data_IF_670212664383
#
_entry.id   IF_670212664383
#
_cell.length_a   1.000
_cell.length_b   1.000
_cell.length_c   1.000
_cell.angle_alpha   90.00
_cell.angle_beta   90.00
_cell.angle_gamma   90.00
#
_symmetry.space_group_name_H-M   'P 1'
#
loop_
_entity.id
_entity.type
_entity.pdbx_description
1 polymer ?
#
# COMPACT_ATOMS: atom_id res chain seq x y z
N UNK A 1 -41.50 -26.31 44.83
CA UNK A 1 -40.61 -26.66 44.43
C UNK A 1 -40.23 -27.59 43.08
N UNK A 2 -41.51 -28.16 42.35
CA UNK A 2 -41.14 -28.51 41.20
C UNK A 2 -41.18 -27.53 40.06
N UNK A 3 -41.51 -26.08 40.19
CA UNK A 3 -41.37 -24.98 39.64
C UNK A 3 -40.08 -24.75 39.04
N UNK A 4 -39.23 -24.83 39.55
CA UNK A 4 -37.43 -24.14 39.58
C UNK A 4 -36.68 -24.75 38.91
N UNK A 5 -36.87 -26.40 39.62
CA UNK A 5 -35.92 -27.22 38.45
C UNK A 5 -36.89 -27.57 36.88
N UNK A 6 -37.51 -27.11 36.73
CA UNK A 6 -37.84 -27.25 35.24
C UNK A 6 -37.78 -25.98 34.45
N UNK A 7 -37.17 -24.76 34.78
CA UNK A 7 -36.41 -24.05 34.12
C UNK A 7 -34.84 -23.68 33.96
N UNK A 8 -34.22 -24.64 34.60
CA UNK A 8 -32.82 -24.93 34.43
C UNK A 8 -32.81 -25.94 33.05
N UNK A 9 -33.58 -26.78 32.51
CA UNK A 9 -33.43 -28.01 31.74
C UNK A 9 -33.26 -26.99 30.31
N UNK A 10 -34.12 -26.36 29.87
CA UNK A 10 -34.30 -25.64 28.75
C UNK A 10 -33.29 -24.71 28.12
N UNK A 11 -32.32 -23.75 28.92
CA UNK A 11 -31.18 -23.53 28.26
C UNK A 11 -30.16 -23.91 28.05
N UNK A 12 -29.57 -24.99 27.90
CA UNK A 12 -28.18 -25.28 27.79
C UNK A 12 -28.39 -26.35 26.94
N UNK A 13 -29.11 -27.03 26.22
CA UNK A 13 -29.20 -28.48 25.27
C UNK A 13 -29.96 -28.09 24.04
N UNK A 14 -30.00 -27.34 22.94
CA UNK A 14 -30.31 -27.08 21.75
C UNK A 14 -29.65 -26.43 20.87
N UNK A 15 -29.12 -25.92 21.24
CA UNK A 15 -28.35 -24.17 20.67
C UNK A 15 -26.81 -25.14 19.86
N UNK A 16 -26.34 -26.23 19.94
CA UNK A 16 -25.10 -27.21 19.61
C UNK A 16 -25.46 -27.52 18.39
N UNK A 17 -26.64 -28.07 18.22
CA UNK A 17 -27.01 -29.04 17.02
C UNK A 17 -27.16 -28.12 16.04
N UNK A 18 -27.83 -27.04 15.91
CA UNK A 18 -27.81 -25.65 15.05
C UNK A 18 -26.66 -25.07 14.70
N UNK A 19 -25.46 -25.48 15.61
CA UNK A 19 -24.21 -24.44 15.31
C UNK A 19 -23.73 -25.08 13.81
N UNK A 20 -23.35 -24.49 12.55
CA UNK A 20 -22.77 -24.59 11.46
C UNK A 20 -21.21 -25.38 11.66
N UNK A 21 -20.54 -24.76 12.78
CA UNK A 21 -19.24 -25.12 12.58
C UNK A 21 -19.41 -26.52 13.47
N UNK A 22 -19.91 -26.88 13.86
CA UNK A 22 -20.60 -28.75 14.79
C UNK A 22 -20.88 -29.49 13.43
N UNK A 23 -22.12 -29.33 12.64
CA UNK A 23 -22.96 -29.51 11.99
C UNK A 23 -22.49 -30.06 10.77
N UNK A 24 -21.78 -28.78 10.17
CA UNK A 24 -20.99 -29.19 9.01
C UNK A 24 -19.66 -29.72 8.97
N UNK A 25 -19.09 -29.56 10.30
CA UNK A 25 -17.34 -29.50 10.78
C UNK A 25 -16.61 -28.45 9.93
N UNK A 26 -14.85 -28.34 10.61
CA UNK A 26 -14.25 -27.82 9.98
C UNK A 26 -14.13 -28.04 8.04
N UNK A 27 -14.01 -28.62 7.93
CA UNK A 27 -13.45 -28.98 6.04
C UNK A 27 -14.40 -28.37 5.58
N UNK A 28 -16.10 -28.53 5.89
CA UNK A 28 -16.98 -28.43 4.53
C UNK A 28 -17.03 -26.28 4.92
N UNK A 29 -17.17 -26.24 6.08
CA UNK A 29 -17.09 -24.55 6.63
C UNK A 29 -16.02 -24.02 5.96
N UNK A 30 -14.81 -24.78 6.16
CA UNK A 30 -13.57 -24.20 5.25
C UNK A 30 -14.10 -24.01 3.83
N UNK A 31 -14.16 -24.68 3.06
CA UNK A 31 -14.83 -24.51 1.62
C UNK A 31 -15.63 -23.16 1.33
N UNK A 32 -16.76 -23.04 2.85
CA UNK A 32 -17.82 -22.25 2.42
C UNK A 32 -17.05 -21.19 2.53
N UNK A 33 -16.03 -20.86 3.48
CA UNK A 33 -15.39 -19.28 4.01
C UNK A 33 -14.35 -19.36 2.42
N UNK A 34 -13.90 -20.21 1.85
CA UNK A 34 -13.03 -20.07 0.57
C UNK A 34 -14.05 -19.10 -0.33
N UNK A 35 -15.03 -19.42 -0.60
CA UNK A 35 -15.97 -18.63 -1.53
C UNK A 35 -16.36 -16.96 -0.73
N UNK A 36 -15.91 -16.37 0.10
CA UNK A 36 -16.57 -14.98 0.42
C UNK A 36 -15.03 -14.44 0.10
N UNK A 37 -15.22 -13.46 -0.19
CA UNK A 37 -14.78 -12.02 0.07
C UNK A 37 -13.77 -11.51 1.13
N UNK A 38 -12.84 -10.87 0.56
CA UNK A 38 -12.18 -10.27 1.96
C UNK A 38 -12.77 -9.59 3.30
N UNK A 39 -13.98 -8.82 2.79
CA UNK A 39 -14.75 -8.43 3.69
C UNK A 39 -15.74 -9.02 4.46
N UNK A 40 -16.18 -10.19 3.44
CA UNK A 40 -17.19 -11.31 4.35
C UNK A 40 -16.62 -11.66 5.47
N UNK A 41 -14.85 -12.53 4.94
CA UNK A 41 -14.41 -13.02 5.46
C UNK A 41 -13.96 -12.48 7.10
N UNK A 42 -13.09 -11.33 6.84
CA UNK A 42 -13.24 -10.16 8.18
C UNK A 42 -14.07 -10.01 8.97
N UNK A 43 -15.73 -9.69 8.68
CA UNK A 43 -16.25 -9.75 9.53
C UNK A 43 -16.86 -11.18 10.29
N UNK A 44 -16.76 -12.59 9.89
CA UNK A 44 -16.36 -13.57 10.25
C UNK A 44 -15.36 -13.71 11.15
N UNK A 45 -14.25 -12.93 11.40
CA UNK A 45 -13.38 -12.99 12.71
C UNK A 45 -14.58 -12.70 14.03
N UNK A 46 -15.65 -11.90 13.74
CA UNK A 46 -16.36 -11.05 14.97
C UNK A 46 -17.35 -12.16 15.70
N UNK A 47 -17.69 -13.03 14.61
CA UNK A 47 -18.58 -13.90 15.17
C UNK A 47 -18.76 -14.82 16.26
N UNK A 48 -17.49 -15.80 16.46
CA UNK A 48 -17.35 -16.61 17.43
C UNK A 48 -16.10 -16.93 17.26
N UNK A 49 -15.09 -17.44 18.21
CA UNK A 49 -14.00 -17.99 18.84
C UNK A 49 -13.95 -19.35 17.44
N UNK A 50 -14.80 -20.17 17.10
CA UNK A 50 -14.81 -20.96 16.27
C UNK A 50 -14.37 -20.59 15.19
N UNK A 51 -15.45 -19.60 14.77
CA UNK A 51 -15.55 -18.74 13.51
C UNK A 51 -13.81 -17.71 13.36
N UNK A 52 -13.82 -17.18 14.44
CA UNK A 52 -12.38 -16.54 14.60
C UNK A 52 -11.42 -17.88 13.83
N UNK A 53 -10.81 -18.66 14.47
CA UNK A 53 -9.78 -19.44 14.56
C UNK A 53 -9.88 -19.98 13.14
N UNK A 54 -10.91 -20.14 12.40
CA UNK A 54 -11.00 -20.70 11.21
C UNK A 54 -11.19 -19.79 9.97
N UNK A 55 -11.76 -18.44 9.64
CA UNK A 55 -11.50 -17.52 9.17
C UNK A 55 -10.21 -16.82 9.36
N UNK A 56 -9.74 -16.82 10.42
CA UNK A 56 -7.83 -16.11 10.79
C UNK A 56 -6.71 -16.94 10.00
N UNK A 57 -7.39 -18.79 9.32
CA UNK A 57 -6.43 -19.50 8.66
C UNK A 57 -5.55 -18.69 7.28
N UNK A 58 -4.95 -18.91 7.32
CA UNK A 58 -3.65 -18.86 6.38
C UNK A 58 -4.09 -19.37 5.02
N UNK A 59 -4.94 -20.44 4.70
CA UNK A 59 -5.17 -21.10 4.05
C UNK A 59 -6.31 -20.41 2.95
N UNK A 60 -7.00 -19.24 3.69
CA UNK A 60 -8.32 -18.52 3.46
C UNK A 60 -7.48 -17.19 2.46
N UNK A 61 -6.44 -16.62 3.36
CA UNK A 61 -5.99 -15.24 3.31
C UNK A 61 -4.64 -15.63 2.16
N UNK A 62 -4.00 -16.30 1.83
CA UNK A 62 -3.06 -17.14 0.99
C UNK A 62 -4.03 -16.26 -0.50
N UNK A 63 -4.60 -17.08 -0.65
CA UNK A 63 -4.72 -16.73 -2.82
C UNK A 63 -5.36 -15.06 -2.72
N UNK A 64 -6.60 -14.70 -0.98
CA UNK A 64 -6.83 -12.90 -1.35
C UNK A 64 -5.25 -12.44 -1.56
N UNK A 65 -4.68 -12.72 -0.59
CA UNK A 65 -3.39 -11.78 -0.89
C UNK A 65 -2.32 -11.69 -2.27
N UNK A 66 -2.46 -13.00 -3.04
CA UNK A 66 -1.75 -13.10 -4.39
C UNK A 66 -2.97 -12.59 -5.69
N UNK A 67 -4.41 -12.63 -5.25
CA UNK A 67 -5.08 -11.80 -5.90
C UNK A 67 -5.26 -9.99 -5.48
N UNK A 68 -5.25 -10.02 -4.31
CA UNK A 68 -4.75 -8.03 -4.00
C UNK A 68 -3.69 -7.96 -5.26
N UNK A 69 -2.19 -8.47 -5.00
CA UNK A 69 -1.32 -8.12 -5.67
C UNK A 69 -0.92 -8.14 -7.08
N UNK A 70 -2.12 -8.74 -7.96
CA UNK A 70 -2.44 -8.85 -9.18
C UNK A 70 -2.19 -7.33 -9.53
N UNK A 71 -1.04 -6.54 -10.52
CA UNK A 71 -1.35 -5.36 -11.58
C UNK A 71 -1.05 -4.07 -10.24
N UNK A 72 -0.44 -4.59 -8.87
CA UNK A 72 0.08 -3.50 -8.22
C UNK A 72 1.54 -3.24 -8.83
N UNK A 73 2.14 -1.84 -8.50
CA UNK A 73 2.94 -1.35 -8.95
C UNK A 73 4.08 -1.31 -7.72
N UNK A 74 3.90 -1.75 -6.65
CA UNK A 74 4.76 -1.86 -5.50
C UNK A 74 4.32 -2.62 -4.90
N UNK A 75 4.72 -3.21 -3.93
CA UNK A 75 4.64 -4.43 -2.70
C UNK A 75 5.21 -3.84 -1.61
N UNK A 76 4.47 -3.56 -0.86
CA UNK A 76 5.23 -2.83 0.62
C UNK A 76 6.22 -4.24 1.41
N UNK A 77 7.07 -3.81 1.94
CA UNK A 77 8.00 -4.30 2.82
C UNK A 77 7.60 -4.82 3.82
N UNK A 78 7.01 -4.56 4.54
CA UNK A 78 6.39 -5.39 5.94
C UNK A 78 5.11 -6.24 4.84
N UNK A 79 5.17 -6.77 4.33
CA UNK A 79 3.68 -7.86 3.46
C UNK A 79 4.38 -9.11 2.94
N UNK A 80 6.06 -8.52 3.00
CA UNK A 80 7.05 -10.00 3.00
C UNK A 80 8.01 -10.29 3.55
N UNK A 81 7.69 -10.02 4.87
CA UNK A 81 8.32 -9.89 6.01
C UNK A 81 7.99 -11.77 6.85
N UNK A 82 9.18 -12.48 6.77
CA UNK A 82 8.70 -13.81 7.00
C UNK A 82 7.97 -13.82 8.67
N UNK A 83 7.07 -15.22 8.77
CA UNK A 83 6.47 -15.12 9.99
C UNK A 83 5.43 -14.20 10.01
N UNK A 84 4.75 -13.55 9.32
CA UNK A 84 3.60 -12.87 9.04
C UNK A 84 2.54 -13.82 8.43
N UNK A 85 1.28 -13.28 9.35
CA UNK A 85 0.37 -14.39 8.79
C UNK A 85 -0.05 -13.48 7.63
N UNK A 86 -0.98 -14.37 6.97
CA UNK A 86 -1.55 -13.69 5.63
C UNK A 86 -2.64 -12.51 6.12
N UNK A 87 -3.49 -13.04 7.02
CA UNK A 87 -4.59 -12.00 7.34
C UNK A 87 -3.90 -11.19 7.77
N UNK A 88 -2.54 -10.83 8.22
CA UNK A 88 -1.79 -9.59 8.87
C UNK A 88 -1.62 -9.19 7.31
N UNK A 89 -0.40 -10.14 6.76
CA UNK A 89 -0.09 -9.13 5.21
C UNK A 89 -1.16 -8.37 4.52
N UNK A 90 -2.56 -9.01 4.34
CA UNK A 90 -3.69 -8.59 3.82
C UNK A 90 -4.27 -7.09 4.14
N UNK A 91 -4.21 -6.95 5.62
CA UNK A 91 -4.17 -6.20 6.59
C UNK A 91 -3.10 -4.71 6.13
N UNK A 92 -1.96 -5.12 6.23
CA UNK A 92 -0.64 -4.49 5.86
C UNK A 92 -0.71 -3.70 4.99
N UNK A 93 -0.98 -4.45 3.55
CA UNK A 93 -1.56 -4.41 2.36
C UNK A 93 -2.15 -3.36 1.93
N UNK A 94 -3.69 -3.32 2.39
CA UNK A 94 -4.41 -2.61 2.22
C UNK A 94 -4.29 -0.87 3.18
N UNK A 95 -3.63 -1.11 4.08
CA UNK A 95 -3.38 0.23 5.46
C UNK A 95 -2.49 1.03 4.24
N UNK A 96 -1.38 0.05 3.86
CA UNK A 96 -0.50 1.06 2.92
C UNK A 96 -1.08 1.59 1.01
N UNK A 97 -1.53 0.68 0.78
CA UNK A 97 -2.79 1.54 -0.35
C UNK A 97 -3.57 2.62 -0.03
N UNK A 98 -3.52 3.00 0.98
CA UNK A 98 -3.94 3.98 1.41
C UNK A 98 -3.66 5.29 1.98
N UNK A 99 -2.06 5.63 1.90
CA UNK A 99 -1.21 6.06 2.44
C UNK A 99 -1.33 7.40 1.77
N UNK A 100 -1.16 8.71 2.37
CA UNK A 100 -1.10 9.92 1.64
C UNK A 100 0.48 10.66 2.25
N UNK A 101 1.40 9.96 2.56
CA UNK A 101 2.13 10.74 3.29
C UNK A 101 3.61 9.47 3.14
N UNK A 102 4.19 10.37 2.19
CA UNK A 102 5.76 10.00 1.67
C UNK A 102 6.97 9.81 2.49
N UNK A 103 7.32 8.98 2.67
CA UNK A 103 8.75 9.03 3.52
C UNK A 103 10.00 8.84 2.03
N UNK A 104 11.23 9.55 3.16
CA UNK A 104 12.54 9.48 2.36
C UNK A 104 12.65 7.82 1.70
N UNK A 105 12.25 6.39 2.25
CA UNK A 105 12.64 5.86 1.60
C UNK A 105 11.71 5.22 0.92
N UNK A 106 10.77 5.69 0.36
CA UNK A 106 9.60 5.62 -0.71
C UNK A 106 10.36 6.16 -1.34
N UNK A 107 11.28 7.53 -1.66
CA UNK A 107 12.25 7.94 -2.57
C UNK A 107 12.67 7.52 -3.21
N UNK A 108 14.15 6.63 -2.18
CA UNK A 108 15.26 6.22 -2.80
C UNK A 108 14.80 4.45 -3.17
N UNK A 109 13.71 3.97 -2.65
CA UNK A 109 13.34 2.64 -3.13
C UNK A 109 13.19 2.27 -4.55
N UNK A 110 12.42 4.06 -5.44
CA UNK A 110 11.95 3.55 -6.73
C UNK A 110 12.67 4.15 -7.37
N UNK A 111 12.95 4.01 -8.53
CA UNK A 111 13.24 4.77 -10.05
C UNK A 111 12.15 5.42 -10.07
N UNK A 112 12.02 6.85 -10.81
CA UNK A 112 10.81 7.57 -10.89
C UNK A 112 10.90 8.18 -12.39
N UNK A 113 9.92 7.89 -13.50
CA UNK A 113 10.07 8.68 -14.56
C UNK A 113 9.56 10.29 -14.03
N UNK A 114 9.97 10.89 -14.97
CA UNK A 114 10.21 12.60 -14.69
C UNK A 114 9.61 13.44 -15.93
N UNK A 115 8.75 14.24 -16.22
CA UNK A 115 8.50 14.88 -17.27
C UNK A 115 8.16 16.35 -17.03
N UNK A 116 7.92 17.41 -17.70
CA UNK A 116 7.09 18.59 -17.48
C UNK A 116 5.95 18.29 -18.14
N UNK A 117 5.15 19.51 -17.35
CA UNK A 117 3.68 19.72 -17.62
C UNK A 117 3.70 20.74 -18.47
N UNK A 118 2.13 20.90 -18.86
CA UNK A 118 2.01 21.81 -20.46
C UNK A 118 2.28 23.21 -19.73
N UNK A 119 2.25 23.45 -18.24
CA UNK A 119 2.74 25.06 -18.36
C UNK A 119 4.40 25.15 -17.83
N UNK A 120 5.19 24.51 -18.08
CA UNK A 120 5.88 24.67 -18.50
C UNK A 120 6.70 25.09 -19.21
N UNK A 121 7.94 26.15 -18.95
CA UNK A 121 8.61 26.81 -20.33
C UNK A 121 8.93 26.09 -21.95
N UNK A 122 8.66 26.39 -23.01
CA UNK A 122 8.72 25.84 -23.97
C UNK A 122 10.12 25.48 -24.25
N UNK A 123 11.02 26.28 -23.53
CA UNK A 123 12.80 25.25 -23.89
C UNK A 123 13.01 23.91 -22.61
N UNK A 124 12.46 23.67 -22.10
CA UNK A 124 12.32 22.26 -20.84
C UNK A 124 11.47 21.43 -21.36
N UNK A 125 10.22 21.86 -22.04
CA UNK A 125 9.62 21.13 -23.25
C UNK A 125 10.26 20.24 -24.05
N UNK A 126 11.24 21.23 -25.07
CA UNK A 126 12.01 20.69 -26.42
C UNK A 126 13.28 19.79 -25.62
N UNK A 127 13.15 20.31 -24.40
CA UNK A 127 14.24 18.62 -23.82
C UNK A 127 13.81 17.76 -23.13
N UNK A 128 11.97 17.43 -23.17
CA UNK A 128 11.66 16.65 -22.50
C UNK A 128 11.35 15.34 -23.89
N UNK A 129 11.65 14.13 -23.74
CA UNK A 129 11.13 12.83 -24.58
C UNK A 129 9.29 12.95 -24.09
N UNK A 130 8.90 13.00 -23.32
CA UNK A 130 7.37 12.88 -23.38
C UNK A 130 6.50 14.08 -24.28
N UNK A 131 7.26 15.09 -24.45
CA UNK A 131 6.55 16.35 -24.90
C UNK A 131 7.14 16.20 -26.74
N UNK A 132 8.16 15.46 -26.78
CA UNK A 132 8.54 15.35 -28.37
C UNK A 132 8.09 14.00 -28.79
N UNK A 133 7.08 13.23 -28.00
CA UNK A 133 6.72 11.94 -28.08
C UNK A 133 7.36 11.13 -28.87
N UNK A 134 8.58 11.51 -28.64
CA UNK A 134 10.06 9.95 -28.90
C UNK A 134 11.01 9.36 -27.53
N UNK A 135 10.59 8.50 -27.46
CA UNK A 135 11.02 7.82 -26.18
C UNK A 135 11.01 7.66 -24.83
N UNK A 136 11.56 6.94 -24.33
CA UNK A 136 11.27 6.83 -23.00
C UNK A 136 10.64 8.30 -21.71
N UNK A 137 10.08 7.93 -21.20
CA UNK A 137 10.38 9.00 -19.94
C UNK A 137 11.61 8.89 -19.34
N UNK A 138 11.92 10.58 -19.25
CA UNK A 138 13.12 10.28 -18.53
C UNK A 138 13.58 10.31 -17.08
N UNK A 139 14.61 9.24 -16.20
CA UNK A 139 14.31 8.76 -14.95
C UNK A 139 15.22 9.26 -14.12
N UNK A 140 14.38 9.58 -12.38
CA UNK A 140 15.38 10.06 -11.98
C UNK A 140 15.76 8.95 -10.64
N UNK A 141 16.60 9.59 -9.82
CA UNK A 141 16.91 8.37 -8.77
C UNK A 141 17.45 8.73 -7.65
N UNK A 142 16.58 8.89 -6.41
CA UNK A 142 16.83 9.24 -5.05
C UNK A 142 17.92 8.47 -4.38
N UNK A 143 18.91 9.41 -3.64
CA UNK A 143 19.72 8.64 -3.04
C UNK A 143 19.35 8.66 -1.57
N UNK A 144 20.26 8.08 -0.60
CA UNK A 144 20.42 8.12 0.67
C UNK A 144 20.78 9.50 1.47
N UNK A 145 22.07 9.77 0.65
CA UNK A 145 22.97 11.11 1.12
C UNK A 145 21.60 12.41 0.81
N UNK A 146 20.56 12.34 0.02
CA UNK A 146 19.81 13.01 -0.49
C UNK A 146 19.94 13.83 -1.62
N UNK A 147 20.93 13.51 -2.11
CA UNK A 147 21.01 13.44 -3.88
C UNK A 147 20.19 12.63 -4.91
N UNK A 148 19.91 13.46 -5.83
CA UNK A 148 19.28 13.17 -6.73
C UNK A 148 20.37 12.69 -8.10
N UNK A 149 19.85 11.65 -8.93
CA UNK A 149 20.43 11.91 -9.98
C UNK A 149 19.52 11.24 -11.15
N UNK A 150 20.15 11.91 -12.56
CA UNK A 150 19.57 11.14 -14.10
C UNK A 150 21.09 10.08 -14.76
N UNK A 151 19.84 9.55 -15.86
CA UNK A 151 20.71 9.30 -16.90
C UNK A 151 22.16 10.19 -17.55
N UNK A 152 22.97 8.99 -18.23
CA UNK A 152 23.79 10.24 -18.47
C UNK A 152 23.42 10.72 -19.56
N UNK A 153 22.82 10.86 -20.19
CA UNK A 153 21.95 11.01 -21.62
C UNK A 153 20.95 12.38 -21.07
N UNK A 154 20.91 12.89 -19.88
CA UNK A 154 19.42 13.86 -19.55
C UNK A 154 20.08 15.00 -19.07
N UNK A 155 19.99 15.48 -20.75
CA UNK A 155 20.57 17.52 -21.22
C UNK A 155 19.64 17.93 -19.86
N UNK A 156 18.46 17.83 -19.39
CA UNK A 156 18.02 18.78 -18.53
C UNK A 156 18.24 18.96 -17.27
N UNK A 157 19.49 18.06 -16.65
CA UNK A 157 19.63 17.88 -15.20
C UNK A 157 21.45 18.48 -15.73
N UNK A 158 21.81 18.99 -16.59
CA UNK A 158 22.95 19.90 -17.16
C UNK A 158 24.28 19.89 -16.24
N UNK A 159 24.70 18.49 -15.72
CA UNK A 159 25.44 18.47 -14.85
C UNK A 159 25.35 19.50 -13.39
N UNK A 160 23.99 19.43 -12.84
CA UNK A 160 24.35 20.06 -11.71
C UNK A 160 24.19 19.40 -10.36
N UNK A 161 24.59 19.29 -9.46
CA UNK A 161 24.16 18.44 -8.50
C UNK A 161 22.42 18.89 -7.75
N UNK A 162 22.03 17.52 -7.48
CA UNK A 162 20.49 17.76 -7.31
C UNK A 162 20.31 17.45 -6.19
N UNK A 163 19.73 17.86 -5.14
CA UNK A 163 19.31 17.62 -3.72
C UNK A 163 18.04 17.43 -3.45
N UNK A 164 17.33 16.84 -2.72
CA UNK A 164 16.09 16.58 -2.06
C UNK A 164 15.61 16.37 -0.72
N UNK A 165 14.66 17.06 -0.87
CA UNK A 165 14.22 16.81 1.45
C UNK A 165 12.81 16.58 1.11
N UNK A 166 12.08 15.72 1.94
CA UNK A 166 10.96 15.61 2.66
C UNK A 166 10.79 16.40 3.78
N UNK A 167 9.30 16.85 3.91
CA UNK A 167 9.01 17.69 4.80
C UNK A 167 7.83 17.92 5.12
N UNK A 168 7.78 16.91 6.64
CA UNK A 168 6.64 16.81 7.16
C UNK A 168 6.52 17.52 8.64
N UNK A 169 5.17 18.43 8.36
CA UNK A 169 5.40 19.47 9.41
C UNK A 169 3.68 19.23 10.16
N UNK A 170 3.87 18.89 11.45
CA UNK A 170 2.82 17.99 12.22
C UNK A 170 2.43 19.13 13.00
N UNK A 171 1.19 19.40 13.35
CA UNK A 171 0.09 20.16 13.92
C UNK A 171 0.55 19.87 15.93
N UNK A 172 0.57 20.95 16.41
CA UNK A 172 1.37 21.12 17.81
C UNK A 172 0.45 20.64 18.64
N UNK A 173 -1.27 20.97 18.54
CA UNK A 173 -2.15 21.05 19.19
C UNK A 173 -2.85 19.47 19.12
N UNK A 174 -2.76 18.46 18.24
CA UNK A 174 -3.09 17.19 17.76
C UNK A 174 -2.30 15.93 16.93
N UNK A 175 -1.07 16.24 16.95
CA UNK A 175 -0.08 15.80 16.47
C UNK A 175 -0.87 15.06 14.97
N UNK A 176 -1.57 15.87 14.58
CA UNK A 176 -2.08 15.57 12.76
C UNK A 176 -0.67 15.71 11.94
N UNK A 177 -0.42 15.24 11.15
CA UNK A 177 0.51 15.98 9.78
C UNK A 177 -0.08 16.89 8.89
N UNK A 178 0.20 18.18 9.04
CA UNK A 178 -0.22 19.42 8.42
C UNK A 178 -0.10 19.50 6.87
N UNK A 179 1.29 18.94 6.74
CA UNK A 179 2.21 19.08 5.44
C UNK A 179 2.92 18.29 5.38
N UNK A 180 2.81 17.18 4.26
CA UNK A 180 3.62 16.30 3.87
C UNK A 180 4.21 16.22 2.29
N UNK A 181 5.10 16.70 1.75
CA UNK A 181 5.82 17.31 0.55
C UNK A 181 7.30 17.30 0.39
N UNK A 182 7.27 17.01 -0.77
CA UNK A 182 9.04 16.97 -1.39
C UNK A 182 9.58 17.54 -2.00
N UNK A 183 10.49 18.30 -1.84
CA UNK A 183 11.35 19.34 -2.32
C UNK A 183 12.00 19.31 -2.98
N UNK A 184 12.59 19.09 -4.66
CA UNK A 184 14.00 19.30 -5.04
C UNK A 184 14.49 20.42 -5.30
N UNK A 185 15.93 20.65 -4.92
CA UNK A 185 16.20 21.98 -5.04
C UNK A 185 15.47 23.05 -4.69
N UNK A 186 16.01 23.94 -5.39
CA UNK A 186 14.53 25.15 -5.01
C UNK A 186 13.70 25.49 -5.65
N UNK A 187 13.41 24.34 -6.42
CA UNK A 187 12.13 24.18 -7.32
C UNK A 187 10.88 24.29 -6.33
N UNK A 188 9.03 24.64 -6.86
CA UNK A 188 8.29 24.30 -6.04
C UNK A 188 8.08 22.98 -5.46
N UNK A 189 7.40 23.24 -4.18
CA UNK A 189 6.77 21.63 -3.85
C UNK A 189 6.23 21.13 -4.39
N UNK A 190 6.83 19.55 -4.42
CA UNK A 190 5.76 18.72 -5.04
C UNK A 190 4.81 17.96 -3.92
N UNK A 191 3.48 17.80 -4.36
CA UNK A 191 2.28 17.63 -3.73
C UNK A 191 2.51 15.58 -4.24
N UNK A 192 2.05 15.50 -3.30
CA UNK A 192 2.03 13.51 -3.39
C UNK A 192 0.88 13.13 -3.14
N UNK A 193 0.64 11.89 -4.22
CA UNK A 193 -0.60 11.20 -4.21
C UNK A 193 0.16 9.79 -4.42
N UNK A 194 -0.91 8.96 -4.16
CA UNK A 194 -1.00 7.44 -4.28
C UNK A 194 -1.83 7.02 -5.18
N UNK A 195 -1.12 5.84 -6.02
CA UNK A 195 -2.06 5.56 -7.31
C UNK A 195 -2.91 4.30 -7.16
N UNK A 196 -4.14 4.41 -7.73
CA UNK A 196 -4.67 2.73 -7.55
C UNK A 196 -3.99 1.56 -7.38
N UNK A 197 -2.75 1.60 -8.61
CA UNK A 197 -1.71 0.40 -8.62
C UNK A 197 -0.85 0.66 -7.52
N UNK A 198 -1.11 1.48 -6.41
CA UNK A 198 -0.43 1.68 -5.15
C UNK A 198 1.29 2.09 -5.44
N UNK A 199 1.26 2.82 -6.90
CA UNK A 199 2.40 3.70 -7.44
C UNK A 199 2.04 4.81 -6.44
N UNK A 200 2.90 5.59 -6.96
CA UNK A 200 3.46 7.34 -5.79
C UNK A 200 3.34 8.00 -7.33
N UNK A 201 3.23 9.46 -7.29
CA UNK A 201 3.18 10.26 -7.87
C UNK A 201 3.31 11.07 -7.08
N UNK A 202 4.44 12.48 -7.44
CA UNK A 202 4.13 13.69 -7.24
C UNK A 202 4.63 14.61 -8.60
N UNK A 203 3.54 15.87 -8.18
CA UNK A 203 3.57 16.94 -8.98
C UNK A 203 3.55 18.86 -8.37
N UNK A 204 3.77 19.08 -9.42
CA UNK A 204 3.77 20.55 -9.31
C UNK A 204 3.16 21.11 -10.44
N UNK A 205 3.01 22.38 -10.69
CA UNK A 205 2.55 23.16 -11.82
C UNK A 205 3.78 23.34 -13.16
N UNK A 206 4.76 22.95 -12.52
CA UNK A 206 5.78 22.53 -13.90
C UNK A 206 6.54 21.47 -14.47
N UNK A 207 6.25 19.99 -12.97
CA UNK A 207 6.89 19.24 -13.75
C UNK A 207 5.81 18.20 -12.49
N UNK A 208 6.09 16.80 -12.87
CA UNK A 208 5.66 15.59 -12.23
C UNK A 208 6.80 14.07 -12.82
N UNK A 209 6.52 13.93 -11.36
CA UNK A 209 7.57 12.66 -11.20
C UNK A 209 6.33 11.23 -11.10
N UNK A 210 6.56 10.16 -11.56
CA UNK A 210 6.04 8.89 -11.71
C UNK A 210 6.75 7.57 -11.07
N UNK A 211 6.49 7.35 -9.55
CA UNK A 211 6.88 5.68 -9.43
C UNK A 211 7.14 5.14 -10.66
N UNK A 212 7.97 4.02 -10.92
CA UNK A 212 8.15 3.17 -11.93
C UNK A 212 7.74 1.71 -11.12
N UNK A 213 6.92 0.79 -11.68
CA UNK A 213 6.38 -0.12 -11.11
C UNK A 213 7.22 -0.89 -10.95
N UNK A 214 7.73 -1.62 -9.91
CA UNK A 214 8.73 -2.90 -9.26
C UNK A 214 8.06 -3.79 -8.31
N UNK A 215 7.24 -4.08 -8.46
CA UNK A 215 6.52 -5.09 -7.49
C UNK A 215 7.49 -6.25 -6.85
N UNK A 216 7.90 -7.14 -8.30
CA UNK A 216 9.41 -8.06 -8.31
C UNK A 216 10.51 -7.84 -7.53
N UNK A 217 10.41 -6.53 -6.99
CA UNK A 217 11.48 -5.75 -6.33
C UNK A 217 11.56 -6.78 -4.26
N UNK A 218 13.03 -7.77 -4.85
CA UNK A 218 13.16 -8.41 -3.28
C UNK A 218 13.23 -7.46 -2.18
N UNK A 219 12.57 -8.29 -1.42
CA UNK A 219 12.44 -7.74 0.14
C UNK A 219 11.37 -6.55 0.32
N UNK A 220 10.67 -6.26 -1.28
CA UNK A 220 9.23 -5.14 -1.31
C UNK A 220 9.86 -3.81 -1.19
N UNK A 221 8.76 -2.99 -1.27
CA UNK A 221 9.32 -1.33 -1.19
C UNK A 221 8.97 -0.44 0.06
N UNK A 222 9.31 0.42 0.12
CA UNK A 222 8.46 1.50 1.32
C UNK A 222 9.52 1.46 2.69
N UNK A 223 8.78 2.19 3.21
CA UNK A 223 9.17 1.86 5.37
C UNK A 223 9.41 0.43 5.91
N UNK A 224 10.23 0.52 6.46
CA UNK A 224 10.48 -1.19 7.42
C UNK A 224 9.43 -0.83 8.46
N UNK A 225 8.80 0.38 9.05
CA UNK A 225 8.31 0.82 9.98
C UNK A 225 6.87 1.34 9.98
#
# INVERSE_FOLDING_TARGET
>A
MAYEERKKAWILDDDRESDPMVVLGVDLMLKVFANLDARSLALSLLVSRSWFSLASSDLLWSPLCQQLWVGKAHIPRRCKLPGLSKLATYSQAVIDSKRVHITREDLWDHAWNFHFTEAAPTYWKNLDPYWQGEGPLMRRYFHPDGAVTSNPEDEVWGGHECSYTVVTSVMLSDGKIKDNYVRVNRWPRLTVSRRQDWGWDMSNVIFAYSSIPDAQKDGGTGPSF
#
